data_IF_179748930135
#
_entry.id   IF_179748930135
#
_cell.length_a   1.000
_cell.length_b   1.000
_cell.length_c   1.000
_cell.angle_alpha   90.00
_cell.angle_beta   90.00
_cell.angle_gamma   90.00
#
_symmetry.space_group_name_H-M   'P 1'
#
loop_
_entity.id
_entity.type
_entity.pdbx_description
1 polymer ?
#
# COMPACT_ATOMS: atom_id res chain seq x y z
N UNK A 1 0.12 -6.61 -11.52
CA UNK A 1 1.38 -5.84 -10.18
C UNK A 1 1.73 -4.39 -10.57
N UNK A 2 0.77 -3.33 -9.74
CA UNK A 2 1.08 -2.27 -10.24
C UNK A 2 0.56 -0.97 -9.43
N UNK A 3 -0.80 -1.03 -8.82
CA UNK A 3 -1.32 -0.44 -8.16
C UNK A 3 -1.56 -0.34 -6.56
N UNK A 4 -1.24 -1.33 -6.09
CA UNK A 4 -0.58 -0.76 -4.82
C UNK A 4 0.41 -1.82 -4.33
N UNK A 5 1.18 -1.40 -3.31
CA UNK A 5 2.55 -2.58 -2.73
C UNK A 5 2.95 -1.57 -1.46
N UNK A 6 3.36 -2.46 -0.16
CA UNK A 6 3.97 -1.79 0.87
C UNK A 6 5.36 -1.53 0.48
N UNK A 7 5.96 -0.26 0.83
CA UNK A 7 7.62 -0.62 0.57
C UNK A 7 8.34 -0.18 1.69
N UNK A 8 9.07 -0.99 2.30
CA UNK A 8 9.77 -0.97 3.73
C UNK A 8 11.20 -0.12 3.38
N UNK A 9 11.70 0.60 4.39
CA UNK A 9 12.50 1.60 4.59
C UNK A 9 13.30 1.34 6.07
N UNK A 10 14.26 0.99 6.16
CA UNK A 10 15.34 1.42 7.32
C UNK A 10 15.85 2.87 7.31
N UNK A 11 15.63 3.60 8.51
CA UNK A 11 16.25 4.90 8.55
C UNK A 11 17.67 4.85 8.95
N UNK A 12 18.70 5.18 8.96
CA UNK A 12 20.10 5.66 10.16
C UNK A 12 19.67 6.63 10.93
N UNK A 13 20.50 7.16 12.08
CA UNK A 13 20.60 8.05 12.81
C UNK A 13 20.64 9.42 12.30
N UNK A 14 21.64 9.01 11.54
CA UNK A 14 21.26 9.96 10.18
C UNK A 14 20.78 10.95 9.13
N UNK A 15 19.41 9.96 9.08
CA UNK A 15 18.06 10.35 8.50
C UNK A 15 18.33 9.25 6.95
N UNK A 16 19.40 8.70 6.74
CA UNK A 16 19.10 8.16 5.45
C UNK A 16 18.23 6.90 5.60
N UNK A 17 17.76 6.93 4.07
CA UNK A 17 16.46 5.79 4.09
C UNK A 17 17.17 4.59 3.38
N UNK A 18 17.42 3.66 3.62
CA UNK A 18 17.44 2.37 2.72
C UNK A 18 16.08 1.58 2.09
N UNK A 19 15.83 1.48 1.04
CA UNK A 19 15.30 0.60 0.61
C UNK A 19 15.47 -0.78 1.36
N UNK A 20 14.61 -1.56 1.69
CA UNK A 20 14.55 -3.28 2.11
C UNK A 20 13.99 -4.18 1.25
N UNK A 21 12.82 -3.91 1.13
CA UNK A 21 11.80 -4.53 0.19
C UNK A 21 10.51 -3.45 -0.16
N UNK A 22 10.26 -4.39 -1.54
CA UNK A 22 8.79 -3.75 -2.12
C UNK A 22 8.01 -4.99 -2.09
N UNK A 23 6.94 -5.26 -1.32
CA UNK A 23 5.90 -6.04 -1.23
C UNK A 23 4.73 -5.66 -1.68
N UNK A 24 4.73 -6.51 -2.95
CA UNK A 24 3.87 -6.11 -3.99
C UNK A 24 2.35 -6.84 -3.52
N UNK A 25 2.38 -7.86 -2.30
CA UNK A 25 1.12 -7.83 -2.08
C UNK A 25 0.86 -8.62 -0.74
N UNK A 26 0.86 -7.01 -0.12
CA UNK A 26 1.00 -6.66 1.54
C UNK A 26 -0.25 -7.69 2.64
N UNK A 27 -0.22 -8.18 3.53
CA UNK A 27 -1.10 -8.31 4.34
C UNK A 27 -2.23 -7.35 4.50
N UNK A 28 -4.05 -7.62 4.44
CA UNK A 28 -4.73 -7.02 4.45
C UNK A 28 -6.04 -7.18 5.58
N UNK A 29 -5.29 -7.78 6.77
CA UNK A 29 -6.21 -7.81 8.43
C UNK A 29 -6.02 -6.55 8.60
N UNK A 30 -7.02 -6.61 9.91
CA UNK A 30 -6.92 -4.79 10.73
C UNK A 30 -5.84 -4.66 11.25
N UNK A 31 -5.00 -5.84 11.39
CA UNK A 31 -3.65 -5.64 12.11
C UNK A 31 -2.74 -5.59 10.65
N UNK A 32 -2.75 -5.73 9.73
CA UNK A 32 -1.72 -5.66 8.78
C UNK A 32 -1.69 -4.01 8.72
N UNK A 33 -0.19 -3.49 8.29
CA UNK A 33 0.39 -2.19 8.24
C UNK A 33 -0.25 -1.31 7.54
N UNK A 34 -0.59 -1.83 5.73
CA UNK A 34 -1.55 -1.31 4.44
C UNK A 34 -2.77 -1.05 5.16
N UNK A 35 -3.88 -1.87 5.69
CA UNK A 35 -4.83 -0.96 6.45
C UNK A 35 -4.73 -0.07 7.32
N UNK A 36 -3.95 -0.33 8.50
CA UNK A 36 -3.60 0.74 9.39
C UNK A 36 -3.04 2.00 8.68
N UNK A 37 -2.28 2.07 7.62
CA UNK A 37 -1.71 3.29 7.30
C UNK A 37 -2.88 4.26 6.35
N UNK A 38 -3.70 3.47 5.71
CA UNK A 38 -4.57 3.91 4.96
C UNK A 38 -6.35 4.38 6.00
N UNK A 39 -6.43 3.76 6.87
CA UNK A 39 -6.70 4.44 8.00
C UNK A 39 -6.62 5.73 8.74
N UNK A 40 -5.32 5.76 8.99
CA UNK A 40 -4.60 6.80 9.52
C UNK A 40 -4.78 8.27 8.80
N UNK A 41 -5.11 8.17 7.36
CA UNK A 41 -5.37 9.01 6.50
C UNK A 41 -6.68 9.11 6.27
N UNK A 42 -7.27 8.32 6.72
CA UNK A 42 -9.04 8.72 6.82
C UNK A 42 -9.95 7.35 5.83
N UNK A 43 -8.76 6.69 5.09
CA UNK A 43 -9.53 5.50 4.53
C UNK A 43 -9.74 4.50 5.01
N UNK A 44 -11.12 4.11 4.85
CA UNK A 44 -11.35 2.95 6.11
C UNK A 44 -11.05 1.46 4.84
N UNK A 45 -11.33 0.52 5.57
CA UNK A 45 -10.89 -0.93 5.03
C UNK A 45 -11.82 -1.29 3.62
N UNK A 46 -13.51 -1.43 3.45
CA UNK A 46 -14.28 -1.34 2.53
C UNK A 46 -13.80 0.01 1.05
N UNK A 47 -13.16 1.37 1.29
CA UNK A 47 -13.07 1.90 0.47
C UNK A 47 -11.73 1.75 0.11
N UNK A 48 -10.60 1.35 0.83
CA UNK A 48 -9.27 0.76 0.59
C UNK A 48 -9.52 -0.06 -0.21
N UNK A 49 -10.09 -0.83 -0.15
CA UNK A 49 -10.48 -2.46 -1.02
C UNK A 49 -10.96 -1.90 -2.41
N UNK A 50 -12.07 -1.06 -1.95
CA UNK A 50 -12.79 -0.31 -3.85
C UNK A 50 -11.53 0.65 -4.76
N UNK A 51 -10.94 1.26 -3.84
CA UNK A 51 -10.04 2.31 -4.52
C UNK A 51 -9.34 1.30 -4.91
N UNK A 52 -8.40 0.09 -4.68
CA UNK A 52 -7.11 -1.25 -5.07
C UNK A 52 -8.35 -1.22 -6.59
N UNK A 53 -9.57 -1.77 -6.16
CA UNK A 53 -10.28 -2.17 -7.66
C UNK A 53 -10.72 -1.48 -8.67
N UNK A 54 -10.99 -0.33 -8.36
CA UNK A 54 -11.90 0.63 -9.32
C UNK A 54 -9.99 1.33 -10.23
N UNK A 55 -8.94 0.85 -9.33
CA UNK A 55 -7.38 1.57 -10.12
C UNK A 55 -7.22 0.87 -10.71
N UNK A 56 -7.83 -0.56 -10.39
CA UNK A 56 -6.96 -1.79 -11.03
C UNK A 56 -7.79 -1.92 -12.32
N UNK A 57 -9.15 -1.92 -12.26
CA UNK A 57 -9.93 -1.81 -14.05
C UNK A 57 -9.67 -0.52 -14.71
N UNK A 58 -9.41 0.64 -14.13
CA UNK A 58 -9.10 1.70 -14.99
C UNK A 58 -7.15 1.38 -16.10
N UNK A 59 -6.31 0.74 -14.60
CA UNK A 59 -5.21 -0.03 -15.58
C UNK A 59 -5.63 -1.01 -16.46
N UNK A 60 -6.87 -1.45 -16.27
CA UNK A 60 -6.72 -3.11 -17.68
C UNK A 60 -7.59 -2.22 -18.44
N UNK A 61 -8.46 -0.76 -18.62
CA UNK A 61 -9.18 -0.52 -19.75
C UNK A 61 -7.90 0.07 -20.47
N UNK A 62 -7.00 0.57 -19.67
CA UNK A 62 -5.85 1.54 -20.89
C UNK A 62 -5.15 0.44 -21.29
N UNK A 63 -4.80 -0.93 -21.28
CA UNK A 63 -3.79 -1.83 -21.94
C UNK A 63 -5.12 -2.52 -23.41
#
# INVERSE_FOLDING_TARGET
LGVYARIDFLLTDEGEAYCLEANTLPGMTPTSLLPQEAAHYGLDYPSLCEAIVNLSLKRYEEV
#
